data_IF_401721110117
#
_entry.id   IF_401721110117
#
_cell.length_a   1.000
_cell.length_b   1.000
_cell.length_c   1.000
_cell.angle_alpha   90.00
_cell.angle_beta   90.00
_cell.angle_gamma   90.00
#
_symmetry.space_group_name_H-M   'P 1'
#
loop_
_entity.id
_entity.type
_entity.pdbx_description
1 polymer ?
#
# COMPACT_ATOMS: atom_id res chain seq x y z
N UNK A 1 2.61 8.21 16.71
CA UNK A 1 2.82 7.86 18.24
C UNK A 1 3.59 6.51 18.04
N UNK A 2 3.68 5.72 19.48
CA UNK A 2 4.94 4.69 19.72
C UNK A 2 3.67 3.22 20.08
N UNK A 3 2.65 3.22 18.89
CA UNK A 3 1.61 2.25 19.73
C UNK A 3 0.28 2.40 19.02
N UNK A 4 -0.51 1.29 18.38
CA UNK A 4 -1.49 1.88 17.67
C UNK A 4 -2.59 2.47 18.61
N UNK A 5 -2.66 2.77 19.66
CA UNK A 5 -3.89 3.34 20.54
C UNK A 5 -3.15 5.22 20.35
N UNK A 6 -1.90 4.90 20.22
CA UNK A 6 -1.71 6.43 20.40
C UNK A 6 -1.83 7.04 18.82
N UNK A 7 -1.44 6.45 17.94
CA UNK A 7 -1.86 6.66 16.51
C UNK A 7 -3.16 6.73 16.31
N UNK A 8 -4.33 6.07 17.15
CA UNK A 8 -5.66 6.27 17.10
C UNK A 8 -6.24 7.52 17.44
N UNK A 9 -5.14 7.95 18.49
CA UNK A 9 -5.83 8.79 19.16
C UNK A 9 -5.80 10.68 18.17
N UNK A 10 -4.15 10.33 17.46
CA UNK A 10 -3.74 11.46 16.30
C UNK A 10 -5.21 11.46 15.63
N UNK A 11 -5.63 10.47 15.27
CA UNK A 11 -6.39 10.16 13.77
C UNK A 11 -7.83 11.05 14.37
N UNK A 12 -8.50 10.48 15.56
CA UNK A 12 -9.69 10.74 16.03
C UNK A 12 -9.59 11.79 16.00
N UNK A 13 -8.58 12.60 15.79
CA UNK A 13 -8.42 14.22 15.87
C UNK A 13 -9.42 14.72 14.62
N UNK A 14 -10.08 14.47 13.25
CA UNK A 14 -10.88 14.54 12.77
C UNK A 14 -12.20 14.49 13.43
N UNK A 15 -12.31 13.62 14.21
CA UNK A 15 -14.36 13.21 14.67
C UNK A 15 -14.43 14.72 15.29
N UNK A 16 -15.73 15.45 15.07
CA UNK A 16 -15.96 16.82 15.03
C UNK A 16 -16.90 16.61 15.33
N UNK A 17 -17.60 17.39 16.52
CA UNK A 17 -18.79 17.56 17.25
C UNK A 17 -20.04 17.57 16.27
N UNK A 18 -21.18 16.51 16.66
CA UNK A 18 -22.38 16.25 16.02
C UNK A 18 -22.12 16.13 14.58
N UNK A 19 -21.39 15.38 14.12
CA UNK A 19 -21.04 15.19 12.50
C UNK A 19 -19.88 13.60 12.55
N UNK A 20 -21.41 12.91 11.66
CA UNK A 20 -21.18 11.17 12.04
C UNK A 20 -19.95 11.07 10.98
N UNK A 21 -19.24 9.92 11.90
CA UNK A 21 -17.87 9.80 11.54
C UNK A 21 -18.13 8.35 11.35
N UNK A 22 -16.96 7.73 9.78
CA UNK A 22 -17.63 6.27 9.55
C UNK A 22 -16.00 5.66 9.44
N UNK A 23 -15.49 5.02 10.42
CA UNK A 23 -14.63 3.74 11.12
C UNK A 23 -14.90 2.87 10.28
N UNK A 24 -13.26 2.73 9.50
CA UNK A 24 -12.67 1.78 8.82
C UNK A 24 -12.07 0.65 9.22
N UNK A 25 -12.45 -0.75 8.95
CA UNK A 25 -11.92 -1.98 10.06
C UNK A 25 -10.31 -1.10 10.58
N UNK A 26 -11.00 -1.97 12.25
CA UNK A 26 -9.55 -1.90 12.76
C UNK A 26 -9.73 -2.98 13.75
N UNK A 27 -8.76 -3.26 14.81
CA UNK A 27 -8.80 -4.12 15.97
C UNK A 27 -9.48 -3.28 16.83
N UNK A 28 -9.99 -4.87 17.61
CA UNK A 28 -11.15 -4.22 18.57
C UNK A 28 -10.89 -3.04 19.55
N UNK A 29 -9.63 -3.19 19.87
CA UNK A 29 -9.37 -2.07 21.42
C UNK A 29 -9.52 -0.74 20.52
N UNK A 30 -8.64 -0.36 18.87
CA UNK A 30 -8.84 1.00 18.35
C UNK A 30 -10.44 1.12 18.34
N UNK A 31 -10.98 0.58 17.44
CA UNK A 31 -12.36 0.25 17.66
C UNK A 31 -13.40 0.59 18.33
N UNK A 32 -13.08 -0.11 19.94
CA UNK A 32 -13.91 0.73 21.19
C UNK A 32 -13.12 1.89 21.46
N UNK A 33 -12.35 2.52 20.94
CA UNK A 33 -11.34 3.80 21.83
C UNK A 33 -12.00 4.88 20.69
N UNK A 34 -12.43 4.77 19.46
CA UNK A 34 -12.76 5.44 18.29
C UNK A 34 -14.45 5.86 18.70
N UNK A 35 -14.64 4.57 18.65
CA UNK A 35 -16.25 5.14 19.51
C UNK A 35 -16.40 5.60 21.11
N UNK A 36 -15.93 5.57 21.37
CA UNK A 36 -15.56 6.51 22.94
C UNK A 36 -15.64 7.81 22.34
N UNK A 37 -14.43 7.86 21.78
CA UNK A 37 -14.40 9.75 21.17
C UNK A 37 -15.48 10.08 20.55
N UNK A 38 -15.73 9.54 19.52
CA UNK A 38 -16.83 9.90 19.06
C UNK A 38 -18.50 10.12 19.81
N UNK A 39 -18.73 9.42 21.23
CA UNK A 39 -19.51 9.43 21.69
C UNK A 39 -19.32 10.85 22.71
N UNK A 40 -18.47 10.80 23.47
CA UNK A 40 -17.86 12.50 23.54
C UNK A 40 -17.91 13.45 22.91
N UNK A 41 -17.83 13.59 21.71
CA UNK A 41 -18.39 14.62 20.49
C UNK A 41 -19.57 14.77 20.22
N UNK A 42 -20.64 13.48 20.89
CA UNK A 42 -21.90 13.60 20.02
C UNK A 42 -22.35 13.11 19.41
N UNK A 43 -21.24 12.08 18.56
CA UNK A 43 -21.04 12.39 17.15
C UNK A 43 -21.44 10.87 16.82
N UNK A 44 -22.20 10.46 15.77
CA UNK A 44 -22.93 9.06 15.48
C UNK A 44 -21.61 8.41 14.78
N UNK A 45 -20.92 7.53 15.70
CA UNK A 45 -20.15 6.37 14.67
C UNK A 45 -20.62 4.94 14.25
N UNK A 46 -19.85 5.02 12.62
CA UNK A 46 -20.58 3.83 12.10
C UNK A 46 -19.24 3.42 11.38
N UNK A 47 -19.23 1.46 12.02
CA UNK A 47 -18.61 0.82 11.40
C UNK A 47 -19.16 0.55 10.22
N UNK A 48 -17.63 0.75 9.26
CA UNK A 48 -17.84 0.00 7.64
C UNK A 48 -18.52 -1.45 7.65
N UNK A 49 -18.77 -1.85 6.65
CA UNK A 49 -18.94 -3.85 6.26
C UNK A 49 -17.76 -4.01 6.30
N UNK A 50 -17.69 -5.56 6.16
CA UNK A 50 -16.60 -6.28 5.62
C UNK A 50 -16.78 -6.65 4.29
N UNK A 51 -16.22 -6.12 3.38
CA UNK A 51 -16.23 -6.67 1.94
C UNK A 51 -15.86 -8.00 1.81
N UNK A 52 -16.64 -8.78 0.53
CA UNK A 52 -17.08 -10.24 0.54
C UNK A 52 -16.52 -10.81 -1.08
N UNK A 53 -16.45 -11.49 -0.98
CA UNK A 53 -15.89 -12.23 -2.50
C UNK A 53 -14.39 -10.93 -2.97
N UNK A 54 -13.68 -10.92 -2.08
CA UNK A 54 -12.67 -10.20 -2.56
C UNK A 54 -11.66 -10.44 -3.87
N UNK A 55 -11.52 -10.30 -4.99
CA UNK A 55 -10.94 -11.11 -5.86
C UNK A 55 -9.96 -10.06 -6.18
N UNK A 56 -8.96 -10.41 -6.42
CA UNK A 56 -7.41 -9.14 -6.81
C UNK A 56 -6.75 -9.81 -8.50
N UNK A 57 -6.79 -8.76 -8.91
CA UNK A 57 -6.30 -8.94 -10.47
C UNK A 57 -5.14 -7.89 -10.69
N UNK A 58 -4.28 -8.08 -11.99
CA UNK A 58 -3.50 -6.99 -11.97
C UNK A 58 -4.19 -5.61 -12.75
N UNK A 59 -5.58 -5.91 -12.87
CA UNK A 59 -6.18 -5.17 -13.20
C UNK A 59 -6.83 -4.36 -11.97
N UNK A 60 -7.54 -4.08 -10.41
CA UNK A 60 -7.97 -4.04 -9.76
C UNK A 60 -7.92 -5.12 -9.02
N UNK A 61 -8.86 -4.70 -8.06
CA UNK A 61 -9.72 -5.05 -7.00
C UNK A 61 -11.23 -5.64 -7.13
N UNK A 62 -11.56 -6.92 -7.07
CA UNK A 62 -13.28 -6.81 -7.01
C UNK A 62 -13.84 -7.00 -5.98
N UNK A 63 -14.95 -6.76 -5.37
CA UNK A 63 -15.54 -6.82 -4.40
C UNK A 63 -16.91 -6.73 -4.42
N UNK A 64 -17.70 -7.29 -3.04
CA UNK A 64 -19.23 -7.55 -3.17
C UNK A 64 -19.59 -6.65 -1.59
N UNK A 65 -20.53 -5.81 -1.60
CA UNK A 65 -21.18 -5.20 -0.58
C UNK A 65 -22.92 -5.40 -0.67
N UNK A 66 -23.04 -5.01 0.48
CA UNK A 66 -24.74 -4.72 0.67
C UNK A 66 -25.25 -3.87 -0.40
N UNK A 67 -24.36 -3.07 -1.48
CA UNK A 67 -24.66 -2.31 -2.23
C UNK A 67 -24.48 -2.84 -3.69
N UNK A 68 -23.78 -3.74 -3.53
CA UNK A 68 -23.78 -4.75 -4.90
C UNK A 68 -22.02 -4.69 -4.93
N UNK A 69 -21.84 -5.52 -6.22
CA UNK A 69 -20.17 -5.22 -6.75
C UNK A 69 -20.02 -4.25 -7.42
N UNK A 70 -18.56 -4.16 -6.70
CA UNK A 70 -17.85 -3.17 -7.45
C UNK A 70 -16.62 -3.53 -7.99
N UNK A 71 -15.88 -2.64 -8.15
CA UNK A 71 -14.56 -2.78 -9.12
C UNK A 71 -13.90 -1.83 -8.76
N UNK A 72 -12.47 -1.55 -8.42
CA UNK A 72 -11.55 -0.42 -7.83
C UNK A 72 -10.75 -0.79 -8.36
N UNK A 73 -9.46 0.04 -9.87
CA UNK A 73 -8.23 -0.63 -9.70
C UNK A 73 -7.28 -0.50 -8.85
N UNK A 74 -7.51 0.05 -8.01
CA UNK A 74 -6.22 0.50 -6.83
C UNK A 74 -6.17 -0.93 -6.54
N UNK A 75 -5.23 -1.76 -6.07
CA UNK A 75 -4.90 -3.86 -6.02
C UNK A 75 -4.78 -3.84 -4.61
N UNK A 76 -5.42 -4.63 -4.17
CA UNK A 76 -5.14 -4.92 -2.78
C UNK A 76 -6.47 -4.80 -1.84
N UNK A 77 -6.82 -6.30 -0.40
CA UNK A 77 -7.10 -6.89 0.19
C UNK A 77 -7.74 -5.16 1.27
N UNK A 78 -6.81 -4.45 1.28
CA UNK A 78 -7.15 -3.03 2.16
C UNK A 78 -7.86 -2.29 1.23
N UNK A 79 -7.43 -2.00 -0.40
CA UNK A 79 -7.98 -1.25 -1.01
C UNK A 79 -9.58 -1.33 -1.19
N UNK A 80 -10.10 -2.67 -1.07
CA UNK A 80 -11.47 -3.29 -1.10
C UNK A 80 -12.25 -2.25 0.21
N UNK A 81 -11.49 -2.53 1.35
CA UNK A 81 -11.87 -2.03 2.88
C UNK A 81 -12.23 -0.41 2.87
N UNK A 82 -11.20 -0.20 1.90
CA UNK A 82 -10.91 1.39 1.85
C UNK A 82 -12.22 2.00 0.53
N UNK A 83 -12.34 1.40 -0.13
CA UNK A 83 -13.57 2.06 -1.34
C UNK A 83 -14.83 1.78 -0.50
N UNK A 84 -14.91 0.60 0.25
CA UNK A 84 -16.01 0.35 1.35
C UNK A 84 -15.93 1.49 2.26
N UNK A 85 -15.50 2.13 2.80
CA UNK A 85 -15.10 3.12 3.67
C UNK A 85 -15.90 4.31 3.21
N UNK A 86 -15.14 4.72 1.61
CA UNK A 86 -15.98 5.63 0.74
C UNK A 86 -17.41 5.81 0.60
N UNK A 87 -17.46 3.98 -0.74
CA UNK A 87 -19.27 3.73 -0.57
C UNK A 87 -19.89 4.56 0.63
N UNK A 88 -19.35 3.81 1.65
CA UNK A 88 -20.31 4.31 3.28
C UNK A 88 -20.25 5.92 3.56
N UNK A 89 -19.00 6.60 3.41
CA UNK A 89 -19.48 8.02 3.53
C UNK A 89 -20.33 8.65 2.24
N UNK A 90 -20.09 8.57 1.10
CA UNK A 90 -20.84 8.63 0.33
C UNK A 90 -22.29 8.57 0.14
N UNK A 91 -22.67 7.59 0.75
CA UNK A 91 -23.93 6.96 0.76
C UNK A 91 -24.48 7.84 2.33
N UNK A 92 -23.93 8.19 3.26
CA UNK A 92 -24.28 9.06 4.51
C UNK A 92 -24.75 10.15 4.04
N UNK A 93 -23.61 10.96 2.95
CA UNK A 93 -24.15 12.28 2.59
C UNK A 93 -24.82 12.04 1.81
N UNK A 94 -24.87 11.51 0.52
CA UNK A 94 -26.14 11.35 0.09
C UNK A 94 -27.26 10.29 -0.41
N UNK A 95 -28.36 9.96 0.57
CA UNK A 95 -28.64 8.76 0.52
C UNK A 95 -29.19 8.25 -1.19
N UNK A 96 -29.86 9.41 -1.69
CA UNK A 96 -30.42 9.23 -2.91
C UNK A 96 -29.05 8.60 -4.10
N UNK A 97 -28.36 8.81 -3.62
CA UNK A 97 -27.12 8.49 -4.86
C UNK A 97 -27.04 6.90 -5.24
N UNK A 98 -27.05 7.00 -6.64
CA UNK A 98 -27.32 5.50 -7.15
C UNK A 98 -26.09 4.65 -7.27
N UNK A 99 -26.29 3.58 -6.97
CA UNK A 99 -25.05 2.94 -7.02
C UNK A 99 -24.37 2.84 -7.78
N UNK A 100 -24.40 2.70 -9.52
CA UNK A 100 -24.33 2.92 -10.55
C UNK A 100 -23.10 4.21 -10.83
N UNK A 101 -23.41 5.28 -10.06
CA UNK A 101 -23.01 6.65 -10.17
C UNK A 101 -21.70 6.02 -9.45
N UNK A 102 -21.23 5.30 -7.73
CA UNK A 102 -20.35 5.15 -6.90
C UNK A 102 -19.45 3.89 -7.89
N UNK A 103 -20.06 3.22 -8.70
CA UNK A 103 -19.22 2.14 -9.38
C UNK A 103 -18.82 2.92 -10.42
N UNK A 104 -19.11 4.12 -10.84
CA UNK A 104 -18.49 4.46 -12.20
C UNK A 104 -17.41 5.85 -11.43
N UNK A 105 -17.39 6.04 -10.51
CA UNK A 105 -16.37 7.28 -10.01
C UNK A 105 -15.35 6.03 -9.01
N UNK A 106 -15.81 4.55 -8.68
CA UNK A 106 -14.33 3.88 -8.37
C UNK A 106 -13.66 3.37 -9.49
N UNK A 107 -14.46 3.34 -10.61
CA UNK A 107 -13.77 2.35 -11.54
C UNK A 107 -12.64 3.77 -12.47
N UNK A 108 -12.91 4.67 -12.32
CA UNK A 108 -12.11 5.99 -12.56
C UNK A 108 -11.03 6.70 -11.45
N UNK A 109 -10.70 5.81 -10.03
CA UNK A 109 -10.14 5.84 -9.12
C UNK A 109 -8.37 5.77 -9.65
N UNK A 110 -7.85 7.11 -9.40
CA UNK A 110 -6.38 6.95 -9.86
C UNK A 110 -5.52 7.64 -8.50
N UNK A 111 -4.44 6.62 -7.65
CA UNK A 111 -3.96 6.94 -6.96
C UNK A 111 -2.23 5.97 -7.21
N UNK A 112 -1.67 7.47 -7.59
CA UNK A 112 -0.25 7.03 -8.15
C UNK A 112 0.46 6.49 -6.47
N UNK A 113 1.55 5.49 -7.12
CA UNK A 113 2.10 4.85 -6.14
C UNK A 113 1.45 4.08 -4.48
N UNK A 114 0.04 3.23 -5.12
CA UNK A 114 -0.61 2.36 -4.55
C UNK A 114 -0.38 1.17 -5.36
N UNK A 115 0.53 -0.18 -5.21
CA UNK A 115 0.65 -0.90 -6.37
C UNK A 115 0.24 -0.61 -7.71
N UNK A 116 0.74 0.50 -8.27
CA UNK A 116 0.76 1.23 -9.39
C UNK A 116 1.57 0.18 -10.45
N UNK A 117 0.82 -0.38 -11.83
CA UNK A 117 1.17 -1.11 -12.75
C UNK A 117 1.74 0.27 -13.65
N UNK A 118 3.76 -0.19 -13.67
CA UNK A 118 4.00 0.85 -14.81
C UNK A 118 4.39 0.08 -15.96
N UNK A 119 4.19 -0.80 -16.44
CA UNK A 119 4.16 -1.26 -17.55
C UNK A 119 2.84 -1.80 -18.19
N UNK A 120 2.28 -2.04 -19.75
CA UNK A 120 1.53 -2.76 -20.01
C UNK A 120 1.65 -3.90 -20.31
N UNK A 121 2.94 -4.59 -20.46
CA UNK A 121 3.01 -5.57 -21.03
C UNK A 121 4.22 -6.62 -19.83
N UNK A 122 4.43 -5.98 -19.16
CA UNK A 122 5.58 -6.45 -17.88
C UNK A 122 4.69 -6.34 -16.27
N UNK A 123 4.55 -7.29 -15.40
CA UNK A 123 3.98 -7.34 -14.40
C UNK A 123 4.65 -6.73 -13.27
N UNK A 124 5.75 -4.81 -13.38
CA UNK A 124 6.18 -4.20 -12.48
C UNK A 124 4.98 -3.42 -11.91
N UNK A 125 5.60 -3.05 -11.01
CA UNK A 125 4.63 -2.22 -10.12
C UNK A 125 5.22 -1.30 -9.09
N UNK A 126 4.53 0.23 -8.72
CA UNK A 126 5.12 0.56 -7.70
C UNK A 126 4.33 0.79 -6.43
N UNK A 127 5.06 0.70 -5.43
CA UNK A 127 4.50 1.26 -4.38
C UNK A 127 5.33 1.94 -3.18
N UNK A 128 4.75 3.39 -2.55
CA UNK A 128 5.06 4.07 -1.38
C UNK A 128 4.99 3.19 -0.28
N UNK A 129 5.02 1.96 0.08
CA UNK A 129 5.30 1.21 1.25
C UNK A 129 6.42 1.12 1.89
N UNK A 130 6.93 1.90 3.04
CA UNK A 130 7.85 2.42 3.73
C UNK A 130 7.91 1.70 5.00
N UNK A 131 6.97 0.72 5.52
CA UNK A 131 6.67 -0.09 7.17
C UNK A 131 6.33 -1.40 6.75
N UNK A 132 6.24 -1.95 7.83
CA UNK A 132 6.49 -3.43 7.76
C UNK A 132 4.72 -4.00 7.29
N UNK A 133 4.00 -3.52 8.22
CA UNK A 133 2.36 -4.03 6.99
C UNK A 133 2.33 -3.70 5.77
N UNK A 134 2.77 -2.46 5.01
CA UNK A 134 2.78 -1.73 3.83
C UNK A 134 3.74 -2.87 2.94
N UNK A 135 4.62 -3.24 3.57
CA UNK A 135 5.83 -4.49 2.63
C UNK A 135 4.99 -5.61 2.68
N UNK A 136 4.44 -6.45 4.05
CA UNK A 136 3.25 -7.21 4.40
C UNK A 136 2.40 -7.38 3.06
N UNK A 137 1.39 -6.30 3.00
CA UNK A 137 0.46 -6.16 2.12
C UNK A 137 0.97 -6.21 0.93
N UNK A 138 1.55 -5.69 0.49
CA UNK A 138 1.89 -5.70 -1.32
C UNK A 138 2.94 -7.42 -1.35
N UNK A 139 3.35 -7.68 -0.69
CA UNK A 139 4.16 -9.19 -0.68
C UNK A 139 3.18 -10.25 -1.09
N UNK A 140 1.86 -9.98 -0.04
CA UNK A 140 1.16 -11.13 -0.16
C UNK A 140 0.06 -10.65 -1.27
N UNK A 141 -0.37 -9.41 -1.72
CA UNK A 141 -0.83 -9.46 -2.79
C UNK A 141 -0.46 -9.79 -4.36
N UNK A 142 0.98 -9.51 -4.59
CA UNK A 142 1.57 -9.87 -5.67
C UNK A 142 1.29 -11.61 -5.33
N UNK A 143 1.83 -12.09 -4.63
CA UNK A 143 1.63 -13.54 -4.07
C UNK A 143 0.40 -14.11 -4.78
N UNK A 144 -0.96 -13.58 -4.28
CA UNK A 144 -2.01 -14.14 -4.54
C UNK A 144 -2.46 -14.02 -5.82
N UNK A 145 -2.21 -12.55 -6.75
CA UNK A 145 -2.37 -13.14 -7.94
C UNK A 145 -1.45 -13.88 -8.92
N UNK A 146 -0.23 -13.60 -8.62
CA UNK A 146 1.14 -14.34 -9.24
C UNK A 146 1.53 -15.94 -9.19
N UNK A 147 1.12 -16.22 -7.42
CA UNK A 147 1.47 -17.27 -7.34
C UNK A 147 2.80 -17.12 -6.86
N UNK A 148 3.77 -16.35 -7.36
CA UNK A 148 5.45 -16.44 -7.14
C UNK A 148 5.27 -15.09 -6.26
N UNK A 149 6.67 -15.13 -5.39
CA UNK A 149 7.13 -13.92 -4.59
C UNK A 149 7.85 -12.80 -5.61
N UNK A 150 7.61 -11.48 -4.86
CA UNK A 150 7.89 -10.81 -6.22
C UNK A 150 9.53 -10.43 -6.00
N UNK A 151 9.92 -10.25 -7.04
CA UNK A 151 11.29 -9.79 -7.39
C UNK A 151 11.28 -7.92 -6.62
N UNK A 152 11.71 -7.26 -5.76
CA UNK A 152 11.59 -6.00 -4.92
C UNK A 152 13.19 -4.99 -5.60
N UNK A 153 12.77 -3.92 -5.79
CA UNK A 153 13.83 -2.80 -5.67
C UNK A 153 13.22 -1.96 -4.45
N UNK A 154 14.34 -1.75 -2.97
CA UNK A 154 13.99 -1.42 -2.37
C UNK A 154 14.81 -0.14 -1.78
N UNK A 155 14.33 0.90 -1.40
CA UNK A 155 14.82 2.28 -1.28
C UNK A 155 14.16 2.87 0.33
N UNK A 156 14.72 3.38 1.80
CA UNK A 156 13.87 3.44 2.39
C UNK A 156 14.74 5.00 3.23
N UNK A 157 14.05 5.88 3.48
CA UNK A 157 14.66 7.33 4.59
C UNK A 157 14.65 6.40 6.40
N UNK A 158 15.82 6.68 6.22
CA UNK A 158 16.90 6.82 7.86
C UNK A 158 16.12 6.50 8.97
N UNK A 159 14.74 7.15 9.14
CA UNK A 159 13.98 7.24 10.33
C UNK A 159 12.83 5.98 10.48
N UNK A 160 13.47 4.97 9.69
CA UNK A 160 12.42 3.63 9.40
C UNK A 160 12.92 2.78 10.23
N UNK A 161 11.59 2.26 10.91
CA UNK A 161 12.15 1.28 11.83
C UNK A 161 12.67 -0.73 11.20
N UNK A 162 13.78 -0.32 11.03
CA UNK A 162 14.77 -1.60 9.96
C UNK A 162 14.43 -2.72 10.34
N UNK A 163 14.64 -2.95 11.75
CA UNK A 163 14.43 -4.20 12.62
C UNK A 163 12.58 -4.79 12.12
N UNK A 164 12.12 -4.18 12.20
CA UNK A 164 10.08 -4.89 11.88
C UNK A 164 10.07 -4.86 10.44
N UNK A 165 10.87 -3.81 9.27
CA UNK A 165 10.66 -4.18 7.60
C UNK A 165 12.05 -5.24 7.69
N UNK A 166 12.87 -5.77 8.23
CA UNK A 166 13.47 -6.66 7.77
C UNK A 166 12.89 -8.11 8.12
N UNK A 167 12.14 -8.30 9.30
CA UNK A 167 11.12 -9.10 9.54
C UNK A 167 10.33 -9.89 8.91
N UNK A 168 9.74 -8.06 8.38
CA UNK A 168 8.36 -7.97 7.37
C UNK A 168 8.50 -9.06 5.63
N UNK A 169 10.13 -8.82 5.69
CA UNK A 169 10.71 -9.39 4.28
C UNK A 169 11.05 -10.86 4.40
N UNK A 170 11.19 -11.04 5.50
CA UNK A 170 12.46 -12.42 5.60
C UNK A 170 10.98 -13.39 4.95
N UNK A 171 11.40 -14.21 3.59
CA UNK A 171 10.74 -15.37 3.10
C UNK A 171 9.44 -15.11 2.59
N UNK A 172 9.76 -13.41 1.80
CA UNK A 172 8.77 -12.42 1.24
C UNK A 172 9.00 -12.10 -0.23
N UNK A 173 9.95 -12.10 -0.73
CA UNK A 173 10.50 -11.99 -1.96
C UNK A 173 11.18 -12.96 -2.39
N UNK A 174 11.65 -13.00 -3.76
CA UNK A 174 12.71 -14.21 -4.38
C UNK A 174 13.98 -13.24 -4.84
N UNK A 175 13.82 -11.99 -4.85
CA UNK A 175 15.19 -11.50 -5.19
C UNK A 175 15.09 -9.67 -4.83
N UNK A 176 15.75 -9.43 -3.83
CA UNK A 176 15.80 -7.92 -3.49
C UNK A 176 17.14 -7.02 -4.14
N UNK A 177 16.80 -6.23 -5.13
CA UNK A 177 17.65 -5.14 -5.01
C UNK A 177 17.63 -3.86 -3.98
N UNK A 178 18.37 -3.39 -3.12
CA UNK A 178 18.67 -2.29 -2.44
C UNK A 178 19.23 -1.39 -3.37
N UNK A 179 18.84 -0.15 -3.21
CA UNK A 179 19.12 1.25 -3.84
C UNK A 179 18.86 2.34 -3.06
N UNK A 180 19.29 3.28 -3.32
CA UNK A 180 19.07 4.65 -2.51
C UNK A 180 20.19 5.98 -2.90
N UNK A 181 19.82 7.22 -2.53
CA UNK A 181 20.45 8.11 -2.77
C UNK A 181 19.98 9.47 -1.61
N UNK A 182 21.35 10.00 -1.05
CA UNK A 182 21.32 11.50 -0.14
C UNK A 182 20.57 12.51 -0.86
N UNK A 183 20.75 12.72 -2.14
CA UNK A 183 20.18 13.53 -3.16
C UNK A 183 18.24 13.42 -3.51
N UNK A 184 18.31 12.10 -2.75
CA UNK A 184 16.91 11.74 -2.81
C UNK A 184 16.47 11.77 -1.40
N UNK A 185 16.99 11.87 -0.44
CA UNK A 185 16.46 12.10 1.04
C UNK A 185 16.27 10.36 1.40
N UNK A 186 16.98 9.76 0.78
CA UNK A 186 16.88 8.19 1.57
C UNK A 186 18.61 7.46 1.69
N UNK A 187 18.64 6.78 2.80
CA UNK A 187 19.43 6.14 3.02
C UNK A 187 20.61 5.99 1.61
N UNK A 188 21.77 5.60 1.95
CA UNK A 188 22.84 5.05 0.70
C UNK A 188 22.47 3.55 0.89
N UNK A 189 22.34 3.01 -0.36
CA UNK A 189 22.46 1.39 -0.71
C UNK A 189 23.13 0.52 0.26
N UNK A 190 24.53 1.77 0.26
CA UNK A 190 25.63 0.34 1.18
C UNK A 190 25.28 0.12 2.49
N UNK A 191 24.38 1.70 3.33
CA UNK A 191 24.37 1.86 4.31
C UNK A 191 23.30 1.12 5.02
N UNK A 192 21.24 1.13 4.28
CA UNK A 192 20.55 0.12 4.04
C UNK A 192 21.30 -1.31 4.15
N UNK A 193 21.72 -1.73 2.89
CA UNK A 193 22.21 -3.33 2.94
C UNK A 193 22.56 -3.39 3.86
N UNK A 194 23.86 -2.94 5.09
CA UNK A 194 24.52 -2.97 5.85
C UNK A 194 23.27 -3.19 7.20
N UNK A 195 22.68 -2.45 7.35
CA UNK A 195 21.67 -2.13 8.62
C UNK A 195 20.71 -3.46 8.73
N UNK A 196 20.11 -3.97 7.60
CA UNK A 196 19.54 -4.69 7.45
C UNK A 196 20.30 -6.23 7.55
N UNK A 197 21.42 -6.51 6.93
CA UNK A 197 22.38 -8.02 6.86
C UNK A 197 22.50 -8.23 8.26
N UNK A 198 22.90 -6.82 8.84
CA UNK A 198 22.91 -7.24 10.45
C UNK A 198 21.61 -7.83 11.50
N UNK A 199 20.22 -7.51 11.10
CA UNK A 199 19.28 -7.96 11.17
C UNK A 199 18.99 -9.57 10.40
N UNK A 200 20.02 -9.98 10.06
CA UNK A 200 19.51 -11.77 9.55
C UNK A 200 19.08 -12.04 8.18
N UNK A 201 19.09 -10.19 7.04
CA UNK A 201 18.84 -10.51 5.94
C UNK A 201 19.88 -10.71 5.58
N UNK A 202 20.27 -11.92 4.27
CA UNK A 202 21.38 -12.09 3.47
C UNK A 202 21.32 -12.57 2.37
N UNK A 203 20.46 -13.10 2.38
CA UNK A 203 19.88 -14.27 1.15
C UNK A 203 19.20 -13.14 0.05
N UNK A 204 19.55 -13.63 -1.46
CA UNK A 204 19.56 -12.99 -2.85
C UNK A 204 18.86 -11.42 -1.94
N UNK A 205 20.12 -10.70 -2.09
CA UNK A 205 20.30 -9.63 -2.08
C UNK A 205 21.00 -9.39 -2.80
N UNK A 206 21.14 -7.69 -3.48
CA UNK A 206 22.19 -6.88 -4.50
C UNK A 206 22.00 -5.96 -4.06
N UNK A 207 23.18 -4.99 -4.80
CA UNK A 207 23.17 -4.06 -4.08
C UNK A 207 23.38 -2.79 -5.33
N UNK A 208 22.57 -1.48 -5.47
CA UNK A 208 23.03 -0.81 -6.76
C UNK A 208 22.65 0.54 -5.79
N UNK A 209 23.91 0.92 -6.31
CA UNK A 209 24.08 2.48 -5.38
C UNK A 209 23.26 3.20 -6.63
N UNK A 210 22.19 3.11 -7.66
CA UNK A 210 21.68 3.97 -8.86
C UNK A 210 20.46 3.75 -9.15
N UNK A 211 19.80 4.46 -8.55
CA UNK A 211 18.34 4.00 -8.58
C UNK A 211 18.24 3.57 -10.03
N UNK A 212 18.12 4.03 -11.21
CA UNK A 212 17.65 4.35 -12.27
C UNK A 212 18.60 2.88 -12.88
N UNK A 213 19.50 2.52 -12.60
CA UNK A 213 20.27 1.53 -12.66
C UNK A 213 19.32 0.08 -12.06
N UNK A 214 19.05 -0.16 -10.41
CA UNK A 214 18.34 -0.84 -9.92
C UNK A 214 16.98 -1.05 -10.71
N UNK A 215 16.19 0.17 -11.09
CA UNK A 215 14.88 -0.31 -11.84
C UNK A 215 15.31 -1.14 -13.08
N UNK A 216 16.47 -0.51 -14.43
CA UNK A 216 16.80 -1.16 -15.11
C UNK A 216 17.39 -2.64 -14.97
N UNK A 217 17.92 -2.84 -13.55
CA UNK A 217 18.21 -4.45 -13.74
C UNK A 217 16.77 -5.29 -13.24
N UNK A 218 15.71 -4.93 -12.43
CA UNK A 218 14.61 -5.34 -12.25
C UNK A 218 13.73 -5.39 -13.56
N UNK A 219 13.52 -4.52 -14.43
CA UNK A 219 13.24 -4.84 -15.69
C UNK A 219 13.88 -5.93 -16.59
N UNK A 220 15.02 -5.63 -16.70
CA UNK A 220 15.89 -6.93 -17.63
C UNK A 220 15.47 -8.54 -16.57
N UNK A 221 15.31 -7.89 -15.41
CA UNK A 221 15.04 -9.52 -14.70
C UNK A 221 13.52 -10.16 -14.67
N UNK A 222 12.70 -9.47 -14.78
CA UNK A 222 11.11 -9.96 -15.17
C UNK A 222 11.02 -10.05 -16.31
N UNK A 223 11.90 -9.80 -17.75
CA UNK A 223 11.81 -9.94 -18.84
C UNK A 223 12.64 -11.05 -19.18
N UNK A 224 13.08 -11.86 -18.26
CA UNK A 224 14.36 -12.84 -18.18
C UNK A 224 13.02 -14.50 -17.83
N UNK A 225 12.39 -14.20 -16.70
CA UNK A 225 11.37 -14.84 -15.37
C UNK A 225 10.32 -14.64 -15.73
N UNK A 226 9.74 -13.40 -16.05
CA UNK A 226 8.05 -13.83 -16.39
C UNK A 226 7.70 -13.52 -15.05
N UNK A 227 8.48 -13.23 -13.88
CA UNK A 227 7.93 -13.35 -12.45
C UNK A 227 7.73 -11.22 -11.88
N UNK A 228 6.82 -11.42 -11.43
CA UNK A 228 6.41 -10.12 -11.05
C UNK A 228 7.48 -8.61 -10.49
N UNK A 229 7.76 -7.69 -10.82
CA UNK A 229 8.69 -6.69 -9.85
C UNK A 229 8.07 -5.73 -9.12
N UNK A 230 8.45 -5.52 -8.01
CA UNK A 230 7.37 -4.38 -7.44
C UNK A 230 9.18 -3.37 -6.87
N UNK A 231 9.05 -1.86 -6.84
CA UNK A 231 9.62 -0.80 -6.88
C UNK A 231 8.79 -0.37 -4.87
N UNK A 232 9.62 -0.56 -4.22
CA UNK A 232 8.54 -0.25 -2.63
C UNK A 232 9.77 0.50 -1.78
N UNK A 233 9.40 1.79 -0.77
CA UNK A 233 10.17 2.42 0.15
C UNK A 233 9.89 3.73 0.32
N UNK A 234 9.41 4.44 -0.67
CA UNK A 234 9.12 5.64 -0.80
C UNK A 234 8.73 6.40 -1.57
N UNK A 235 8.24 7.61 -1.43
CA UNK A 235 7.66 8.66 -2.62
C UNK A 235 8.86 9.77 -3.42
N UNK A 236 9.85 9.23 -2.59
CA UNK A 236 10.82 10.40 -2.94
C UNK A 236 11.60 9.95 -4.18
N UNK A 237 11.38 8.48 -4.52
CA UNK A 237 11.78 8.18 -5.81
C UNK A 237 10.87 8.03 -7.09
N UNK A 238 9.85 8.55 -6.83
CA UNK A 238 8.70 8.48 -7.23
C UNK A 238 8.59 8.99 -9.30
N UNK A 239 9.54 10.18 -8.70
CA UNK A 239 9.85 11.25 -10.26
C UNK A 239 10.50 10.38 -10.93
N UNK A 240 12.08 9.60 -10.47
CA UNK A 240 12.75 9.01 -11.28
C UNK A 240 12.03 7.59 -11.54
N UNK A 241 10.85 6.65 -10.76
CA UNK A 241 10.25 5.62 -11.61
C UNK A 241 9.53 6.22 -12.50
N UNK A 242 8.70 7.20 -12.50
CA UNK A 242 7.72 7.83 -13.65
C UNK A 242 8.90 8.26 -14.69
N UNK A 243 9.95 8.60 -15.03
CA UNK A 243 10.64 9.29 -15.64
C UNK A 243 11.11 8.04 -16.50
N UNK A 244 11.47 7.02 -15.65
CA UNK A 244 11.83 5.56 -16.06
C UNK A 244 10.94 4.17 -17.06
N UNK A 245 9.86 5.16 -16.45
CA UNK A 245 8.41 4.47 -17.53
C UNK A 245 7.89 4.83 -18.12
N UNK A 246 8.24 6.20 -18.36
CA UNK A 246 7.76 7.02 -19.53
C UNK A 246 6.11 7.40 -19.07
N UNK A 247 5.76 7.47 -17.64
CA UNK A 247 4.50 7.77 -16.86
C UNK A 247 4.67 9.58 -16.78
N UNK A 248 3.95 10.09 -17.33
CA UNK A 248 3.52 11.71 -17.44
C UNK A 248 2.73 12.08 -16.33
N UNK A 249 2.66 12.79 -15.00
CA UNK A 249 1.49 13.53 -13.98
C UNK A 249 0.91 14.52 -14.62
#
# INVERSE_FOLDING_TARGET
GDNLLSIAREKAGVIKNKIPVVIGQQEKNVNVFLHKIANEKKSLAINIEVPKEVVLSSAGTHFTTKWGKFLTPLIGYHQASNAVTAITITKKVDVNIKTSTIQKGLKKTVWMGRLQKLSSDLPIYYDVAHNPAGITAITNTIKSIYGNLPNLVMCLKGDKELKLIANALKNNFEKLIITGSKEMELMEAQELHFAISKLGLTNNIEVQNEPTKAFSELINHVKRTDQPGVIIGSHYIANAVFDKFGIFM
#
